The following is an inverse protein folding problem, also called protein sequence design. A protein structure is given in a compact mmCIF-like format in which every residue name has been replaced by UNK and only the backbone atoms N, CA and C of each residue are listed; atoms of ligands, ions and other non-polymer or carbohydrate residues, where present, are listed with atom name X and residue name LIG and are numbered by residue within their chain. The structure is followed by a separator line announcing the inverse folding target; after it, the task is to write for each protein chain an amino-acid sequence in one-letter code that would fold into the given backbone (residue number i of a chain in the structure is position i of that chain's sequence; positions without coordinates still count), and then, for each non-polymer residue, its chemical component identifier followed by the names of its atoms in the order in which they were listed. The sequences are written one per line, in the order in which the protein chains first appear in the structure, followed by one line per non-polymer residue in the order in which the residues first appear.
data_IF_927260567653
#
_entry.id   IF_927260567653
#
_cell.length_a   1.000
_cell.length_b   1.000
_cell.length_c   1.000
_cell.angle_alpha   90.00
_cell.angle_beta   90.00
_cell.angle_gamma   90.00
#
_symmetry.space_group_name_H-M   'P 1'
#
loop_
_entity.id
_entity.type
_entity.pdbx_description
1 polymer ?
#
# COMPACT_ATOMS: atom_id res chain seq x y z
N UNK A 1 18.38 4.57 -22.84
CA UNK A 1 18.11 3.79 -23.28
C UNK A 1 16.84 3.44 -24.79
N UNK A 2 16.63 2.87 -25.13
CA UNK A 2 15.50 2.19 -26.30
C UNK A 2 14.84 1.46 -26.31
N UNK A 3 13.48 0.89 -25.82
CA UNK A 3 12.86 -0.24 -25.19
C UNK A 3 11.89 -0.25 -26.30
N UNK A 4 11.44 -1.95 -26.81
CA UNK A 4 10.44 -2.09 -27.83
C UNK A 4 8.90 -1.58 -26.89
N UNK A 5 8.24 -1.69 -27.46
CA UNK A 5 6.64 -1.36 -26.86
C UNK A 5 6.58 -2.84 -26.83
N UNK A 6 5.50 -3.39 -26.23
CA UNK A 6 5.34 -4.88 -26.50
C UNK A 6 3.77 -4.91 -26.30
N UNK A 7 2.99 -6.32 -26.46
CA UNK A 7 1.61 -6.29 -26.07
C UNK A 7 1.18 -5.66 -24.62
N UNK A 8 2.31 -6.13 -23.24
CA UNK A 8 2.20 -5.83 -22.12
C UNK A 8 2.69 -4.48 -21.46
N UNK A 9 3.31 -3.41 -23.26
CA UNK A 9 3.47 -1.74 -22.70
C UNK A 9 4.81 -2.04 -22.98
N UNK A 10 5.79 -1.34 -22.41
CA UNK A 10 6.95 -0.78 -22.16
C UNK A 10 7.31 -1.45 -20.93
N UNK A 11 8.24 -2.77 -20.61
CA UNK A 11 9.21 -3.09 -19.34
C UNK A 11 9.96 -1.94 -18.49
N UNK A 12 9.58 -1.78 -17.12
CA UNK A 12 11.09 -0.74 -16.32
C UNK A 12 11.62 -2.20 -15.40
N UNK A 13 13.08 -2.02 -15.97
CA UNK A 13 13.62 -3.19 -14.73
C UNK A 13 13.02 -2.75 -13.57
N UNK A 14 13.40 -3.71 -12.44
CA UNK A 14 13.01 -3.35 -11.33
C UNK A 14 14.30 -3.06 -10.48
N UNK A 15 15.31 -3.21 -10.97
CA UNK A 15 16.87 -2.31 -10.40
C UNK A 15 16.80 -0.95 -10.58
N UNK A 16 15.67 -0.76 -10.96
CA UNK A 16 15.73 1.06 -10.98
C UNK A 16 14.63 1.63 -10.26
N UNK A 17 14.36 0.49 -9.55
CA UNK A 17 13.15 0.87 -8.51
C UNK A 17 13.47 0.31 -7.04
N UNK A 18 14.14 -0.56 -6.63
CA UNK A 18 15.01 -0.39 -5.89
C UNK A 18 15.02 0.13 -4.70
N UNK A 19 14.24 -0.57 -3.30
CA UNK A 19 13.79 -0.29 -2.21
C UNK A 19 12.22 0.83 -2.08
N UNK A 20 11.91 0.51 -3.55
CA UNK A 20 10.55 1.75 -4.14
C UNK A 20 9.47 0.43 -3.66
N UNK A 21 8.69 -0.04 -2.98
CA UNK A 21 7.11 -0.84 -2.92
C UNK A 21 6.54 -0.49 -3.47
N UNK A 22 6.09 0.55 -3.68
CA UNK A 22 4.59 1.34 -4.32
C UNK A 22 5.24 2.90 -5.20
N UNK A 23 4.55 2.30 -6.05
CA UNK A 23 4.42 3.88 -6.99
C UNK A 23 3.55 4.69 -7.67
N UNK A 24 3.71 5.98 -7.77
CA UNK A 24 2.55 6.68 -7.90
C UNK A 24 2.87 6.90 -9.76
N UNK A 25 2.24 6.48 -10.57
CA UNK A 25 2.33 6.62 -11.88
C UNK A 25 1.16 7.63 -12.84
N UNK A 26 1.71 8.83 -13.52
CA UNK A 26 0.47 9.77 -13.75
C UNK A 26 1.49 9.70 -15.58
N UNK A 27 0.38 10.27 -16.34
CA UNK A 27 0.29 10.41 -17.79
C UNK A 27 0.14 11.87 -17.27
N UNK A 28 1.25 12.50 -18.53
CA UNK A 28 1.36 13.83 -18.48
C UNK A 28 0.83 14.21 -20.44
N UNK A 29 1.00 15.27 -20.94
CA UNK A 29 0.76 15.25 -22.50
C UNK A 29 1.78 14.59 -23.06
N UNK A 30 3.21 14.64 -22.30
CA UNK A 30 4.05 13.84 -23.21
C UNK A 30 4.76 12.96 -22.78
N UNK A 31 4.29 12.48 -21.65
CA UNK A 31 5.56 12.10 -21.01
C UNK A 31 5.04 11.12 -19.50
N UNK A 32 5.39 10.15 -18.90
CA UNK A 32 4.74 9.36 -17.88
C UNK A 32 6.04 9.42 -17.36
N UNK A 33 4.95 9.90 -15.96
CA UNK A 33 5.68 10.14 -14.48
C UNK A 33 5.85 9.16 -13.89
N UNK A 34 6.74 8.37 -13.13
CA UNK A 34 6.66 7.14 -12.19
C UNK A 34 7.69 8.07 -10.70
N UNK A 35 6.33 8.02 -9.87
CA UNK A 35 6.87 8.65 -7.96
C UNK A 35 6.97 7.34 -7.28
N UNK A 36 7.87 7.45 -6.30
CA UNK A 36 7.91 6.74 -5.10
C UNK A 36 6.78 7.00 -4.14
N UNK A 37 5.12 6.48 -4.33
CA UNK A 37 4.21 6.59 -3.09
C UNK A 37 4.66 6.75 -1.89
N UNK A 38 4.47 7.84 -1.66
CA UNK A 38 4.85 8.70 0.41
C UNK A 38 3.58 7.88 0.82
N UNK A 39 3.00 7.20 0.53
CA UNK A 39 2.05 6.65 1.46
C UNK A 39 2.17 4.99 2.01
N UNK A 40 2.72 5.53 3.30
CA UNK A 40 2.99 4.19 3.79
C UNK A 40 1.15 3.55 3.75
N UNK A 41 0.94 2.25 3.42
CA UNK A 41 0.16 1.29 3.60
C UNK A 41 -0.42 1.85 5.14
N UNK A 42 -1.67 2.32 5.94
CA UNK A 42 -2.51 2.06 6.55
C UNK A 42 -2.38 1.16 7.41
N UNK A 43 -2.61 0.17 6.49
CA UNK A 43 -2.63 -1.35 6.94
C UNK A 43 -1.52 -1.80 7.03
N UNK A 44 -0.63 -1.59 6.77
CA UNK A 44 1.03 -1.92 7.43
C UNK A 44 1.18 -0.88 8.64
N UNK A 45 0.31 -0.55 9.00
CA UNK A 45 0.73 0.25 10.35
C UNK A 45 -0.25 -0.07 10.94
N UNK A 46 -1.11 -1.07 11.19
CA UNK A 46 -1.82 -1.21 12.11
C UNK A 46 -1.26 -2.40 12.83
N UNK A 47 -1.28 -1.96 14.60
CA UNK A 47 -0.64 -2.34 15.31
C UNK A 47 0.57 -1.90 15.75
N UNK A 48 0.76 -0.76 15.08
CA UNK A 48 2.80 -0.13 15.44
C UNK A 48 2.38 0.99 16.36
N UNK A 49 1.25 1.35 17.08
CA UNK A 49 0.79 2.04 17.88
C UNK A 49 -0.97 1.02 19.10
N UNK A 50 -0.20 0.44 19.67
CA UNK A 50 -1.48 -0.30 20.36
C UNK A 50 -1.87 0.88 21.49
N UNK A 51 -3.09 0.78 21.73
CA UNK A 51 -3.29 1.67 22.97
C UNK A 51 -3.44 0.47 24.28
N UNK A 52 -2.99 0.56 25.42
CA UNK A 52 -3.17 0.18 26.28
C UNK A 52 -4.55 0.27 26.39
N UNK A 53 -5.42 -0.92 26.85
CA UNK A 53 -6.84 -0.16 27.27
C UNK A 53 -6.94 -1.30 28.69
N UNK A 54 -7.38 -0.68 29.74
CA UNK A 54 -7.56 -1.45 30.63
C UNK A 54 -8.78 -2.14 31.19
N UNK A 55 -9.07 -2.87 30.10
CA UNK A 55 -10.20 -3.68 29.77
C UNK A 55 -9.93 -5.11 28.91
N UNK A 56 -9.67 -5.95 29.45
CA UNK A 56 -9.76 -7.45 29.35
C UNK A 56 -10.82 -8.01 28.00
N UNK A 57 -11.61 -7.08 28.43
CA UNK A 57 -13.01 -7.95 27.74
C UNK A 57 -13.34 -7.43 26.20
N UNK A 58 -12.89 -6.60 25.44
CA UNK A 58 -12.80 -6.40 24.47
C UNK A 58 -12.82 -7.26 23.23
N UNK A 59 -12.12 -8.55 23.77
CA UNK A 59 -11.73 -10.01 22.76
C UNK A 59 -12.23 -10.58 23.28
N UNK A 60 -12.85 -10.73 24.51
CA UNK A 60 -13.13 -12.17 24.92
C UNK A 60 -14.96 -12.33 25.15
N UNK A 61 -15.70 -11.52 24.49
CA UNK A 61 -16.80 -11.05 24.35
C UNK A 61 -17.51 -10.88 22.56
N UNK A 62 -16.09 -10.45 21.67
CA UNK A 62 -16.63 -10.03 20.56
C UNK A 62 -17.68 -10.58 19.88
N UNK A 63 -18.06 -11.95 20.10
CA UNK A 63 -19.27 -12.48 19.12
C UNK A 63 -20.51 -12.05 20.26
N UNK A 64 -20.92 -11.55 21.65
CA UNK A 64 -21.47 -10.90 21.89
C UNK A 64 -22.21 -9.43 21.61
N UNK A 65 -20.99 -8.89 21.30
CA UNK A 65 -20.98 -7.61 20.42
C UNK A 65 -21.68 -7.19 18.96
N UNK A 66 -20.94 -8.38 18.43
CA UNK A 66 -21.47 -8.54 16.83
C UNK A 66 -23.15 -9.16 16.71
N UNK A 67 -23.44 -9.71 17.59
CA UNK A 67 -25.15 -10.37 17.75
C UNK A 67 -26.06 -9.72 18.36
N UNK A 68 -25.73 -8.67 18.99
CA UNK A 68 -26.88 -7.83 20.26
C UNK A 68 -27.56 -6.41 19.45
N UNK A 69 -27.45 -6.97 18.05
CA UNK A 69 -28.32 -5.78 16.99
C UNK A 69 -29.80 -6.11 16.86
#
# INVERSE_FOLDING_TARGET
MRAKVTKQGVLIPKQWLEGINVVEIRQERTRIVIEPADMVDPILQLGTEPIVADVDDASIHHDHYLTSQ
#
